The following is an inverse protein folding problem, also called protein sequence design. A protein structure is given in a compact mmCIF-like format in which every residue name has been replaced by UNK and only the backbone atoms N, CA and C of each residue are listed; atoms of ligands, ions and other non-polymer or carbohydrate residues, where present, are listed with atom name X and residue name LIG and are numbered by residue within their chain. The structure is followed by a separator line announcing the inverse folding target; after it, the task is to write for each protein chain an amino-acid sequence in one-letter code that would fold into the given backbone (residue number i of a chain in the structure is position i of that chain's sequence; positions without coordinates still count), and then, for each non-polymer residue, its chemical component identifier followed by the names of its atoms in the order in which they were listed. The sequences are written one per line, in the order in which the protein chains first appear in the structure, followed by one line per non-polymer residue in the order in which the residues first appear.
data_IF_313976224944
#
_entry.id   IF_313976224944
#
_cell.length_a   1.000
_cell.length_b   1.000
_cell.length_c   1.000
_cell.angle_alpha   90.00
_cell.angle_beta   90.00
_cell.angle_gamma   90.00
#
_symmetry.space_group_name_H-M   'P 1'
#
loop_
_entity.id
_entity.type
_entity.pdbx_description
1 polymer ?
#
# COMPACT_ATOMS: atom_id res chain seq x y z
N UNK A 1 -0.52 -80.31 -3.26
CA UNK A 1 0.42 -78.81 -3.22
C UNK A 1 -0.69 -77.71 -3.81
N UNK A 2 -0.68 -77.09 -2.87
CA UNK A 2 -1.81 -75.84 -2.64
C UNK A 2 -0.78 -74.46 -2.83
N UNK A 3 -0.37 -73.88 -4.49
CA UNK A 3 0.39 -72.64 -4.58
C UNK A 3 -0.45 -71.70 -3.73
N UNK A 4 -0.27 -70.88 -2.42
CA UNK A 4 -0.98 -70.45 -2.18
C UNK A 4 0.32 -68.47 -2.02
N UNK A 5 -0.26 -67.92 -2.83
CA UNK A 5 0.68 -66.48 -3.83
C UNK A 5 0.03 -65.71 -2.80
N UNK A 6 0.78 -65.45 -2.02
CA UNK A 6 0.47 -64.35 -0.82
C UNK A 6 0.81 -62.88 -1.50
N UNK A 7 -0.34 -62.05 -2.11
CA UNK A 7 -0.76 -61.16 -2.77
C UNK A 7 -0.23 -60.02 -1.53
N UNK A 8 0.51 -58.65 -1.70
CA UNK A 8 1.23 -57.85 -0.64
C UNK A 8 0.46 -56.30 -1.53
N UNK A 9 0.22 -55.53 -0.54
CA UNK A 9 -0.32 -54.25 -1.05
C UNK A 9 1.27 -53.26 -1.48
N UNK A 10 1.09 -52.30 -2.73
CA UNK A 10 2.10 -51.89 -3.39
C UNK A 10 2.18 -51.24 -2.61
N UNK A 11 1.38 -50.44 -1.59
CA UNK A 11 1.37 -48.96 -1.71
C UNK A 11 2.09 -49.11 -0.12
N UNK A 12 1.73 -50.32 1.24
CA UNK A 12 2.35 -50.43 2.45
C UNK A 12 2.78 -51.36 2.69
N UNK A 13 2.56 -52.24 1.83
CA UNK A 13 3.26 -53.89 2.03
C UNK A 13 2.68 -54.64 3.54
N UNK A 14 1.25 -54.54 3.42
CA UNK A 14 0.57 -55.34 4.08
C UNK A 14 0.21 -56.53 3.04
N UNK A 15 0.13 -57.61 3.74
CA UNK A 15 -0.69 -58.80 2.99
C UNK A 15 -1.71 -59.06 2.69
N UNK A 16 -2.21 -59.49 1.79
CA UNK A 16 -3.60 -58.92 1.55
C UNK A 16 -4.08 -60.87 1.06
N UNK A 17 -5.36 -60.74 1.49
CA UNK A 17 -6.03 -62.00 0.78
C UNK A 17 -6.49 -61.99 -0.86
N UNK A 18 -6.53 -62.98 -1.28
CA UNK A 18 -6.51 -63.55 -2.96
C UNK A 18 -7.22 -62.42 -3.24
N UNK A 19 -8.67 -62.23 -2.90
CA UNK A 19 -10.04 -61.82 -3.53
C UNK A 19 -10.07 -60.42 -2.80
N UNK A 20 -9.06 -59.46 -2.64
CA UNK A 20 -9.44 -58.71 -1.92
C UNK A 20 -8.65 -57.45 -2.87
N UNK A 21 -10.20 -56.75 -3.50
CA UNK A 21 -10.31 -55.69 -3.96
C UNK A 21 -9.31 -54.36 -4.36
N UNK A 22 -9.54 -54.16 -2.82
CA UNK A 22 -9.11 -52.85 -1.53
C UNK A 22 -8.18 -53.08 -0.69
N UNK A 23 -7.11 -52.74 -0.09
CA UNK A 23 -6.19 -52.89 1.22
C UNK A 23 -7.25 -52.14 2.39
N UNK A 24 -7.37 -53.04 3.10
CA UNK A 24 -8.24 -52.77 4.32
C UNK A 24 -7.20 -51.48 5.58
N UNK A 25 -5.62 -51.90 5.20
CA UNK A 25 -5.26 -50.69 5.77
C UNK A 25 -5.10 -49.22 5.50
N UNK A 26 -4.47 -49.23 4.28
CA UNK A 26 -4.37 -47.60 3.27
C UNK A 26 -5.69 -47.37 2.05
N UNK A 27 -6.37 -48.15 2.02
CA UNK A 27 -7.61 -48.11 1.52
C UNK A 27 -7.02 -47.79 -0.53
N UNK A 28 -5.85 -48.28 -0.94
CA UNK A 28 -5.27 -48.55 -2.04
C UNK A 28 -5.66 -49.88 -2.79
N UNK A 29 -6.81 -49.67 -4.26
CA UNK A 29 -7.41 -50.53 -4.72
C UNK A 29 -6.38 -51.20 -5.57
N UNK A 30 -6.78 -52.73 -5.58
CA UNK A 30 -5.85 -53.95 -6.05
C UNK A 30 -6.49 -54.54 -6.73
N UNK A 31 -7.75 -54.32 -7.54
CA UNK A 31 -8.26 -55.30 -8.45
C UNK A 31 -7.41 -55.12 -9.69
N UNK A 32 -7.23 -56.99 -10.22
CA UNK A 32 -6.14 -56.55 -11.06
C UNK A 32 -6.06 -56.43 -13.06
N UNK A 33 -7.15 -55.75 -12.98
CA UNK A 33 -7.71 -55.35 -14.19
C UNK A 33 -6.53 -53.99 -14.53
N UNK A 34 -5.14 -54.11 -14.64
CA UNK A 34 -4.34 -52.76 -16.06
C UNK A 34 -5.66 -52.16 -16.69
N UNK A 35 -5.84 -51.13 -15.52
CA UNK A 35 -6.33 -49.19 -16.86
C UNK A 35 -5.64 -48.34 -16.14
N UNK A 36 -4.53 -47.86 -16.96
CA UNK A 36 -3.91 -46.50 -16.80
C UNK A 36 -3.93 -46.17 -15.60
N UNK A 37 -2.76 -46.50 -15.62
CA UNK A 37 -2.16 -45.07 -14.70
C UNK A 37 -2.14 -43.90 -15.54
N UNK A 38 -2.58 -43.34 -15.23
CA UNK A 38 -2.10 -41.80 -15.76
C UNK A 38 -0.64 -41.87 -15.88
N UNK A 39 -0.16 -41.61 -17.49
CA UNK A 39 1.28 -41.47 -17.76
C UNK A 39 1.24 -40.02 -17.48
N UNK A 40 1.27 -39.73 -16.35
CA UNK A 40 2.36 -38.31 -16.48
C UNK A 40 3.52 -39.38 -17.03
N UNK A 41 3.01 -38.73 -18.49
CA UNK A 41 4.70 -38.72 -18.72
C UNK A 41 5.47 -37.50 -18.55
N UNK A 42 6.43 -37.86 -17.83
CA UNK A 42 7.77 -36.80 -17.57
C UNK A 42 7.41 -35.85 -18.24
N UNK A 43 7.52 -34.77 -18.54
CA UNK A 43 7.97 -33.46 -19.64
C UNK A 43 10.04 -33.84 -20.08
N UNK A 44 10.25 -34.95 -19.66
CA UNK A 44 11.29 -34.97 -20.03
C UNK A 44 11.28 -34.49 -21.63
N UNK A 45 11.43 -33.29 -22.14
CA UNK A 45 11.26 -33.11 -23.34
C UNK A 45 10.34 -32.07 -23.14
N UNK A 46 9.83 -30.85 -22.63
CA UNK A 46 8.86 -29.80 -22.91
C UNK A 46 9.44 -28.72 -22.12
N UNK A 47 10.64 -28.53 -21.38
CA UNK A 47 11.52 -27.41 -21.50
C UNK A 47 12.85 -27.44 -22.67
N UNK A 48 12.31 -27.22 -23.79
CA UNK A 48 13.25 -26.76 -25.05
C UNK A 48 13.79 -25.31 -24.61
N UNK A 49 15.02 -25.64 -24.51
CA UNK A 49 15.91 -24.75 -24.39
C UNK A 49 15.96 -23.03 -24.99
N UNK A 50 15.10 -21.93 -24.75
CA UNK A 50 15.37 -20.90 -24.81
C UNK A 50 15.13 -20.14 -23.74
N UNK A 51 16.39 -20.10 -23.47
CA UNK A 51 17.08 -19.59 -22.65
C UNK A 51 17.20 -17.57 -22.95
N UNK A 52 16.33 -17.34 -24.08
CA UNK A 52 16.48 -15.89 -24.49
C UNK A 52 15.01 -15.14 -24.59
N UNK A 53 14.11 -15.33 -23.68
CA UNK A 53 12.80 -14.32 -23.81
C UNK A 53 12.68 -14.67 -22.09
N UNK A 54 13.56 -14.51 -21.17
CA UNK A 54 12.95 -14.30 -20.00
C UNK A 54 13.40 -12.82 -19.20
N UNK A 55 14.03 -11.86 -19.89
CA UNK A 55 14.94 -10.33 -20.28
C UNK A 55 14.19 -9.09 -20.38
N UNK A 56 13.21 -9.31 -21.41
CA UNK A 56 12.33 -7.95 -21.64
C UNK A 56 11.55 -7.99 -20.96
N UNK A 57 10.90 -8.96 -20.17
CA UNK A 57 9.68 -8.25 -19.49
C UNK A 57 9.80 -7.94 -17.95
N UNK A 58 11.11 -7.96 -17.80
CA UNK A 58 11.99 -7.70 -16.88
C UNK A 58 12.30 -6.41 -16.25
N UNK A 59 13.23 -6.08 -17.67
CA UNK A 59 13.37 -4.79 -17.75
C UNK A 59 11.98 -3.61 -18.38
N UNK A 60 11.02 -4.17 -19.24
CA UNK A 60 10.34 -3.02 -19.61
C UNK A 60 9.27 -3.14 -18.03
N UNK A 61 8.92 -3.80 -17.48
CA UNK A 61 8.50 -3.92 -15.78
C UNK A 61 9.41 -2.76 -14.75
N UNK A 62 11.08 -3.08 -15.01
CA UNK A 62 11.83 -1.99 -14.24
C UNK A 62 11.62 -0.61 -14.79
N UNK A 63 11.40 -0.14 -16.02
CA UNK A 63 11.22 0.88 -16.84
C UNK A 63 9.81 1.44 -16.09
N UNK A 64 8.73 0.50 -16.19
CA UNK A 64 7.70 1.05 -15.64
C UNK A 64 7.07 1.61 -14.61
N UNK A 65 8.17 0.88 -13.28
CA UNK A 65 8.01 1.08 -11.94
C UNK A 65 8.93 2.54 -11.94
N UNK A 66 10.26 2.59 -12.53
CA UNK A 66 10.36 3.90 -12.58
C UNK A 66 9.86 5.17 -13.46
N UNK A 67 9.32 5.05 -14.06
CA UNK A 67 8.13 5.80 -15.00
C UNK A 67 7.59 6.17 -13.44
N UNK A 68 6.90 5.63 -13.34
CA UNK A 68 5.67 5.27 -12.02
C UNK A 68 6.85 6.00 -10.59
N UNK A 69 7.43 5.58 -10.47
CA UNK A 69 8.07 6.55 -9.01
C UNK A 69 8.33 7.97 -9.64
N UNK A 70 8.79 8.13 -10.75
CA UNK A 70 9.53 9.51 -10.95
C UNK A 70 8.30 10.55 -11.31
N UNK A 71 7.24 9.90 -11.43
CA UNK A 71 5.86 10.82 -11.89
C UNK A 71 5.65 10.90 -10.14
N UNK A 72 5.55 9.90 -9.35
CA UNK A 72 5.40 10.20 -8.16
C UNK A 72 5.79 11.09 -7.36
N UNK A 73 7.19 11.21 -7.74
CA UNK A 73 8.17 12.05 -7.13
C UNK A 73 7.85 13.37 -7.61
N UNK A 74 7.80 13.72 -8.96
CA UNK A 74 7.50 15.14 -9.47
C UNK A 74 5.87 15.61 -8.67
N UNK A 75 5.22 15.02 -8.58
CA UNK A 75 3.94 15.39 -8.28
C UNK A 75 3.75 15.54 -6.64
N UNK A 76 4.58 14.76 -5.99
CA UNK A 76 4.93 15.13 -4.72
C UNK A 76 5.83 16.21 -4.10
N UNK A 77 7.07 16.63 -5.30
CA UNK A 77 7.89 17.96 -5.22
C UNK A 77 6.59 19.29 -5.71
N UNK A 78 5.85 19.01 -6.64
CA UNK A 78 4.83 19.72 -6.85
C UNK A 78 3.87 20.52 -6.05
N UNK A 79 3.24 19.51 -4.72
CA UNK A 79 2.60 19.48 -4.21
C UNK A 79 3.58 19.85 -2.99
N UNK A 80 4.82 19.95 -2.07
CA UNK A 80 5.46 20.06 -1.59
C UNK A 80 4.89 21.86 -1.41
N UNK A 81 5.73 22.63 -2.73
CA UNK A 81 5.97 23.73 -3.01
C UNK A 81 4.81 24.41 -3.12
N UNK A 82 3.85 24.17 -3.67
CA UNK A 82 1.85 24.44 -3.13
C UNK A 82 1.31 24.78 -1.55
N UNK A 83 2.09 23.74 -0.65
CA UNK A 83 2.55 24.18 0.65
C UNK A 83 3.26 25.00 1.41
N UNK A 84 4.07 25.07 0.61
CA UNK A 84 5.36 26.09 1.31
C UNK A 84 4.87 27.50 0.81
N UNK A 85 3.66 27.49 0.64
CA UNK A 85 2.97 28.68 0.45
C UNK A 85 2.36 29.51 1.79
N UNK A 86 1.95 31.19 1.80
CA UNK A 86 1.11 31.58 3.03
C UNK A 86 -0.29 31.54 3.23
N UNK A 87 -0.70 30.30 3.46
CA UNK A 87 -1.72 29.40 4.03
C UNK A 87 -2.68 30.60 5.59
N UNK A 88 -3.79 30.92 4.85
CA UNK A 88 -4.47 31.42 6.45
C UNK A 88 -5.95 31.36 6.48
N UNK A 89 -6.61 31.53 7.56
CA UNK A 89 -7.69 31.50 8.21
C UNK A 89 -7.85 32.35 9.15
N UNK A 90 -9.35 33.01 9.18
CA UNK A 90 -10.20 33.72 9.94
C UNK A 90 -10.43 32.94 11.37
N UNK A 91 -10.75 32.90 12.36
CA UNK A 91 -11.28 32.49 13.46
C UNK A 91 -11.82 33.35 14.59
N UNK A 92 -12.93 33.53 14.73
CA UNK A 92 -13.69 34.31 15.56
C UNK A 92 -15.19 34.51 15.68
N UNK A 93 -16.03 34.90 16.28
CA UNK A 93 -16.95 35.65 16.11
C UNK A 93 -17.37 37.32 16.68
N UNK A 94 -18.88 37.64 16.20
CA UNK A 94 -19.00 39.11 16.53
C UNK A 94 -18.06 39.88 16.15
N UNK A 95 -16.89 40.36 17.29
CA UNK A 95 -16.20 41.83 17.28
C UNK A 95 -14.89 41.06 17.84
N UNK A 96 -14.58 39.75 17.66
CA UNK A 96 -13.20 39.16 18.32
C UNK A 96 -12.42 38.25 16.82
N UNK A 97 -11.55 38.31 16.22
CA UNK A 97 -10.82 37.86 15.07
C UNK A 97 -9.60 37.44 15.53
N UNK A 98 -8.71 36.34 15.17
CA UNK A 98 -7.84 35.94 15.03
C UNK A 98 -7.47 35.72 13.31
N UNK A 99 -6.23 35.93 12.94
CA UNK A 99 -5.85 35.18 12.04
C UNK A 99 -4.86 33.99 12.29
N UNK A 100 -5.09 32.91 12.15
CA UNK A 100 -4.62 31.97 12.04
C UNK A 100 -3.83 31.32 10.46
N UNK A 101 -2.65 31.37 11.00
CA UNK A 101 -1.63 31.24 9.81
C UNK A 101 -0.90 29.73 10.04
N UNK A 102 -0.91 28.85 8.73
CA UNK A 102 -0.18 27.71 8.22
C UNK A 102 1.14 28.34 7.52
N UNK A 103 2.40 27.89 8.46
CA UNK A 103 3.65 27.89 7.65
C UNK A 103 4.24 26.74 7.30
N UNK A 104 4.36 26.31 5.90
CA UNK A 104 5.42 25.25 6.10
C UNK A 104 6.57 25.68 5.76
N UNK A 105 7.48 24.80 6.19
CA UNK A 105 8.98 24.16 6.17
C UNK A 105 8.97 23.43 5.38
N UNK A 106 10.68 23.12 5.48
CA UNK A 106 11.03 21.55 4.57
C UNK A 106 10.83 20.72 5.40
N UNK A 107 10.69 20.62 6.52
CA UNK A 107 10.70 19.70 7.36
C UNK A 107 9.06 19.59 8.22
N UNK A 108 8.67 20.80 9.01
CA UNK A 108 7.55 21.44 9.96
C UNK A 108 6.35 21.95 9.07
N UNK A 109 5.61 22.22 9.78
CA UNK A 109 4.36 22.79 9.92
C UNK A 109 4.50 24.04 11.05
N UNK A 110 4.53 24.87 10.81
CA UNK A 110 3.95 25.50 12.02
C UNK A 110 2.42 26.67 12.14
N UNK A 111 1.95 26.03 13.02
CA UNK A 111 0.23 26.50 13.52
C UNK A 111 0.78 28.11 14.48
N UNK A 112 0.44 29.30 13.90
CA UNK A 112 0.39 30.32 13.76
C UNK A 112 -0.98 30.96 14.23
N UNK A 113 -1.17 31.82 15.57
CA UNK A 113 -2.18 32.98 15.50
C UNK A 113 -1.34 34.61 15.56
N UNK A 114 -2.23 35.44 14.63
CA UNK A 114 -1.16 36.57 14.50
C UNK A 114 -2.77 37.53 14.87
N UNK A 115 -2.74 38.35 15.22
CA UNK A 115 -3.61 39.19 16.08
C UNK A 115 -3.21 41.12 15.50
N UNK A 116 -2.84 41.17 14.81
CA UNK A 116 -2.35 42.47 13.90
C UNK A 116 -1.28 42.91 15.07
N UNK A 117 -1.31 42.54 16.43
CA UNK A 117 -0.46 43.01 17.04
C UNK A 117 0.86 42.12 17.85
N UNK A 118 2.29 42.31 17.02
CA UNK A 118 3.14 41.49 16.74
C UNK A 118 3.96 40.77 18.07
N UNK A 119 3.37 41.64 19.36
CA UNK A 119 3.75 41.25 20.80
C UNK A 119 2.63 39.79 21.06
N UNK A 120 1.40 39.30 20.92
CA UNK A 120 0.48 38.74 20.85
C UNK A 120 0.93 37.54 19.71
N UNK A 121 1.38 37.91 18.99
CA UNK A 121 1.67 36.66 17.97
C UNK A 121 2.08 35.31 18.59
N UNK A 122 1.81 34.04 18.23
CA UNK A 122 1.84 32.87 18.90
C UNK A 122 1.93 31.62 18.12
N UNK A 123 3.13 30.66 18.44
CA UNK A 123 2.74 29.25 18.43
C UNK A 123 1.71 29.18 18.47
N UNK A 124 0.98 28.47 18.17
CA UNK A 124 0.07 26.98 18.78
C UNK A 124 0.19 25.69 19.24
N UNK A 125 1.10 25.61 17.77
CA UNK A 125 1.73 23.98 17.62
C UNK A 125 2.65 23.99 16.44
N UNK A 126 3.30 23.19 16.33
CA UNK A 126 4.50 22.74 15.03
C UNK A 126 4.53 20.95 14.88
N UNK A 127 4.30 20.94 13.77
CA UNK A 127 4.35 19.40 13.61
C UNK A 127 4.67 18.93 12.17
N UNK A 128 6.32 17.88 12.43
CA UNK A 128 6.30 17.12 11.50
C UNK A 128 5.43 16.77 10.46
N UNK A 129 6.25 17.01 9.30
CA UNK A 129 5.49 16.79 8.17
C UNK A 129 5.96 15.97 6.81
N UNK A 130 5.67 15.00 5.77
CA UNK A 130 5.96 14.59 4.70
C UNK A 130 4.83 14.66 3.67
N UNK A 131 5.31 14.95 2.55
CA UNK A 131 4.67 14.73 1.30
C UNK A 131 5.02 13.20 0.55
N UNK A 132 4.05 12.72 1.03
CA UNK A 132 3.99 10.96 0.48
C UNK A 132 3.58 10.72 -0.95
N UNK A 133 2.58 11.41 -1.58
CA UNK A 133 2.29 11.26 -3.00
C UNK A 133 1.42 12.73 -3.63
N UNK A 134 1.47 13.09 -4.68
CA UNK A 134 0.82 14.20 -5.44
C UNK A 134 -1.06 14.99 -4.46
N UNK A 135 -1.49 14.46 -4.11
CA UNK A 135 -2.16 15.07 -2.61
C UNK A 135 -2.02 14.60 -1.18
N UNK A 136 -0.95 13.78 -1.04
CA UNK A 136 -1.10 13.23 0.24
C UNK A 136 0.00 13.39 0.82
N UNK A 137 -0.12 14.46 2.29
CA UNK A 137 0.99 14.71 3.29
C UNK A 137 0.71 13.52 4.83
N UNK A 138 1.60 13.19 5.31
CA UNK A 138 1.73 12.72 6.66
C UNK A 138 2.15 13.82 7.50
N UNK A 139 1.15 13.55 8.27
CA UNK A 139 1.50 14.48 9.95
C UNK A 139 1.92 13.79 11.03
N UNK A 140 2.91 14.50 12.25
CA UNK A 140 2.93 13.61 13.43
C UNK A 140 2.51 14.54 13.98
N UNK A 141 0.92 14.89 14.98
CA UNK A 141 0.50 15.54 15.41
C UNK A 141 0.48 15.30 16.89
N UNK A 142 0.10 13.93 17.37
CA UNK A 142 0.27 13.43 18.72
C UNK A 142 0.97 12.33 18.67
N UNK A 143 1.90 11.95 19.78
CA UNK A 143 2.73 10.95 19.88
C UNK A 143 4.18 10.37 18.87
N UNK A 144 3.47 9.73 18.70
CA UNK A 144 4.75 9.37 17.80
C UNK A 144 3.83 8.27 16.38
N UNK A 145 2.84 8.67 16.50
CA UNK A 145 1.68 8.13 14.97
C UNK A 145 1.82 8.71 13.62
N UNK A 146 1.88 8.45 12.61
CA UNK A 146 2.12 9.57 11.29
C UNK A 146 0.65 9.50 11.07
N UNK A 147 -0.19 10.09 11.08
CA UNK A 147 -1.62 10.74 10.36
C UNK A 147 -1.73 10.95 9.14
N UNK A 148 -2.16 10.30 8.00
CA UNK A 148 -2.18 10.75 6.55
C UNK A 148 -3.68 11.82 6.07
N UNK A 149 -3.06 13.20 5.89
CA UNK A 149 -3.85 14.00 5.07
C UNK A 149 -4.07 14.42 4.00
N UNK A 150 -4.90 14.33 3.52
CA UNK A 150 -5.58 14.53 1.97
C UNK A 150 -5.65 15.84 1.70
N UNK A 151 -4.80 16.15 1.09
CA UNK A 151 -5.05 17.84 0.10
C UNK A 151 -5.72 18.37 -1.13
N UNK A 152 -6.31 18.94 -0.91
CA UNK A 152 -7.38 19.18 -2.18
C UNK A 152 -6.88 21.13 -2.57
N UNK A 153 -7.06 21.42 -4.03
CA UNK A 153 -6.70 22.45 -3.74
C UNK A 153 -7.95 22.86 -5.11
N UNK A 154 -8.31 24.44 -4.71
CA UNK A 154 -9.69 24.91 -5.58
C UNK A 154 -8.63 25.19 -7.11
N UNK A 155 -9.46 25.55 -8.46
CA UNK A 155 -8.65 25.67 -10.05
C UNK A 155 -7.56 26.51 -9.60
N UNK A 156 -8.13 27.41 -8.90
CA UNK A 156 -6.78 28.98 -9.13
C UNK A 156 -5.88 28.60 -7.77
N UNK A 157 -5.69 27.65 -6.53
CA UNK A 157 -5.12 27.19 -5.96
C UNK A 157 -4.92 28.21 -4.88
N UNK A 158 -5.77 29.25 -5.08
CA UNK A 158 -6.06 30.32 -3.78
C UNK A 158 -6.54 29.35 -2.41
N UNK A 159 -7.32 28.69 -2.90
CA UNK A 159 -7.93 27.57 -1.56
C UNK A 159 -7.37 26.46 -1.33
N UNK A 160 -7.17 25.95 -0.19
CA UNK A 160 -6.53 24.55 0.51
C UNK A 160 -7.69 23.98 1.13
N UNK A 161 -7.78 22.96 1.51
CA UNK A 161 -8.64 22.25 1.45
C UNK A 161 -8.13 21.04 2.31
N UNK A 162 -8.03 20.56 3.33
CA UNK A 162 -7.26 19.62 4.26
C UNK A 162 -8.41 18.02 5.00
N UNK A 163 -7.76 17.11 4.78
CA UNK A 163 -8.88 16.25 5.28
C UNK A 163 -8.32 14.86 5.79
N UNK A 164 -8.21 14.32 6.96
CA UNK A 164 -8.93 15.40 8.05
C UNK A 164 -7.95 16.95 8.12
N UNK A 165 -8.92 17.25 9.53
CA UNK A 165 -8.25 18.96 9.56
C UNK A 165 -6.98 18.82 10.41
N UNK A 166 -6.22 19.16 10.23
CA UNK A 166 -4.69 19.59 10.35
C UNK A 166 -4.58 20.37 11.85
N UNK A 167 -5.41 21.09 12.35
CA UNK A 167 -5.11 21.90 13.17
C UNK A 167 -6.67 21.79 14.09
N UNK A 168 -7.70 21.12 13.92
CA UNK A 168 -9.21 20.85 14.61
C UNK A 168 -9.21 19.30 14.49
N UNK A 169 -10.70 19.40 14.92
CA UNK A 169 -11.24 18.37 15.00
C UNK A 169 -12.21 17.74 13.93
N UNK A 170 -12.34 18.51 13.36
CA UNK A 170 -13.42 18.72 11.91
C UNK A 170 -12.95 17.63 11.02
N UNK A 171 -13.86 17.32 9.94
CA UNK A 171 -13.55 16.37 9.03
C UNK A 171 -12.82 16.93 7.86
N UNK A 172 -12.80 17.96 8.23
CA UNK A 172 -12.07 19.02 7.41
C UNK A 172 -11.93 20.36 7.65
N UNK A 173 -10.91 21.16 6.74
CA UNK A 173 -10.44 22.30 7.08
C UNK A 173 -10.12 23.53 5.89
N UNK A 174 -10.48 24.25 5.99
CA UNK A 174 -10.49 25.63 4.53
C UNK A 174 -9.06 26.61 4.90
N UNK A 175 -8.32 26.75 4.21
CA UNK A 175 -6.99 27.57 4.31
C UNK A 175 -7.24 27.95 2.77
N UNK A 176 -6.73 29.85 2.97
CA UNK A 176 -6.27 30.73 1.91
C UNK A 176 -5.77 31.20 1.88
N UNK A 177 -5.30 31.14 0.43
CA UNK A 177 -3.80 31.75 0.30
C UNK A 177 -4.33 33.56 0.16
N UNK A 178 -3.68 34.31 0.30
CA UNK A 178 -3.76 35.55 0.34
C UNK A 178 -2.22 36.45 -0.51
N UNK A 179 -2.95 36.53 -1.91
CA UNK A 179 -1.65 37.25 -3.04
C UNK A 179 -1.35 38.77 -2.63
#
# INVERSE_FOLDING_TARGET
MENTTERVCPACGEKLPDDSLFCAKCGTRVDGEAQNAGQITKPAHFFSKNKKIVGVGAAAVIVVLLVIFGINAVQASKLKKELERDWCKVEGEEDSYILCVLDFSDKDVEYRLETGYAWLDTTVATYDYKVISGNKMKVLRYGDDWETITVEFNDEKTVMITSPALTSTDAREIWVHLD
#
